data_IF_062290975983
#
_entry.id   IF_062290975983
#
_cell.length_a   1.000
_cell.length_b   1.000
_cell.length_c   1.000
_cell.angle_alpha   90.00
_cell.angle_beta   90.00
_cell.angle_gamma   90.00
#
_symmetry.space_group_name_H-M   'P 1'
#
loop_
_entity.id
_entity.type
_entity.pdbx_description
1 polymer ?
#
# COMPACT_ATOMS: atom_id res chain seq x y z
N UNK A 1 2.49 4.50 39.56
CA UNK A 1 1.71 4.86 37.90
C UNK A 1 2.17 4.68 36.73
N UNK A 2 1.80 3.72 36.45
CA UNK A 2 2.99 2.95 34.81
C UNK A 2 1.81 3.48 33.83
N UNK A 3 2.08 4.94 33.35
CA UNK A 3 1.64 5.38 32.04
C UNK A 3 2.73 4.30 30.42
N UNK A 4 1.97 3.34 30.25
CA UNK A 4 1.95 2.50 29.69
C UNK A 4 0.85 3.04 28.04
N UNK A 5 1.85 3.93 27.39
CA UNK A 5 1.46 4.82 25.79
C UNK A 5 1.51 3.27 25.26
N UNK A 6 0.59 4.01 24.75
CA UNK A 6 -0.69 2.99 23.35
C UNK A 6 0.40 2.03 22.47
N UNK A 7 0.54 0.69 23.13
CA UNK A 7 1.07 -0.18 22.63
C UNK A 7 0.66 -0.12 20.36
N UNK A 8 1.67 0.34 19.95
CA UNK A 8 1.41 0.72 18.61
C UNK A 8 1.65 -1.17 18.63
N UNK A 9 -0.04 -1.72 18.03
CA UNK A 9 0.07 -2.68 17.79
C UNK A 9 0.37 -3.04 16.29
N UNK A 10 1.37 -3.85 15.75
CA UNK A 10 1.81 -4.05 14.67
C UNK A 10 0.62 -4.74 14.23
N UNK A 11 -0.41 -4.16 14.11
CA UNK A 11 -1.34 -4.92 12.61
C UNK A 11 -0.33 -5.43 12.04
N UNK A 12 -0.09 -6.84 12.00
CA UNK A 12 0.60 -7.41 11.04
C UNK A 12 -0.56 -7.41 9.65
N UNK A 13 0.03 -6.81 8.46
CA UNK A 13 -0.86 -6.57 7.52
C UNK A 13 -0.58 -7.46 6.42
N UNK A 14 -1.62 -8.67 6.75
CA UNK A 14 -1.30 -10.05 5.83
C UNK A 14 -1.82 -9.30 4.76
N UNK A 15 -0.76 -9.15 4.11
CA UNK A 15 -1.37 -9.29 2.22
C UNK A 15 -1.11 -11.02 1.65
N UNK A 16 -1.93 -10.79 0.84
CA UNK A 16 -2.26 -12.32 0.55
C UNK A 16 -1.23 -12.21 -0.70
N UNK A 17 -0.30 -13.57 -0.54
CA UNK A 17 0.68 -14.29 -1.18
C UNK A 17 -0.19 -13.47 -2.91
N UNK A 18 -1.10 -13.95 -3.22
CA UNK A 18 -1.59 -13.72 -4.77
C UNK A 18 -1.06 -12.19 -5.00
N UNK A 19 -0.85 -11.32 -3.87
CA UNK A 19 -1.09 -9.70 -4.80
C UNK A 19 0.37 -9.81 -4.98
N UNK A 20 1.82 -10.73 -4.80
CA UNK A 20 2.94 -10.31 -5.28
C UNK A 20 2.69 -10.14 -6.65
N UNK A 21 2.03 -11.34 -7.22
CA UNK A 21 2.25 -11.83 -8.64
C UNK A 21 1.48 -10.48 -9.55
N UNK A 22 0.53 -9.76 -8.46
CA UNK A 22 0.22 -8.58 -9.17
C UNK A 22 1.49 -7.25 -9.33
N UNK A 23 2.16 -7.02 -7.77
CA UNK A 23 2.85 -6.65 -7.86
C UNK A 23 4.23 -6.70 -8.67
N UNK A 24 4.89 -8.04 -8.90
CA UNK A 24 5.60 -8.17 -10.22
C UNK A 24 4.95 -7.66 -11.18
N UNK A 25 4.33 -8.17 -12.03
CA UNK A 25 3.66 -7.43 -13.38
C UNK A 25 3.14 -5.88 -13.22
N UNK A 26 3.51 -5.30 -12.12
CA UNK A 26 3.17 -3.97 -12.24
C UNK A 26 4.59 -3.12 -12.19
N UNK A 27 5.58 -3.48 -11.39
CA UNK A 27 7.49 -3.44 -11.79
C UNK A 27 7.48 -3.46 -12.99
N UNK A 28 6.77 -5.01 -13.48
CA UNK A 28 7.80 -5.09 -15.02
C UNK A 28 7.07 -4.36 -16.49
N UNK A 29 5.86 -3.53 -15.73
CA UNK A 29 5.01 -2.96 -16.55
C UNK A 29 4.49 -3.28 -17.51
N UNK A 30 4.05 -4.94 -16.98
CA UNK A 30 3.05 -5.58 -17.93
C UNK A 30 1.59 -5.30 -17.49
N UNK A 31 1.67 -4.89 -16.22
CA UNK A 31 0.24 -4.12 -15.38
C UNK A 31 0.25 -2.76 -15.13
N UNK A 32 -0.23 -1.84 -15.51
CA UNK A 32 -0.85 -0.42 -15.73
C UNK A 32 -1.16 0.01 -14.48
N UNK A 33 -0.14 1.17 -14.05
CA UNK A 33 0.14 1.78 -12.79
C UNK A 33 -1.84 2.07 -12.28
N UNK A 34 -2.72 2.07 -13.40
CA UNK A 34 -4.17 2.63 -12.99
C UNK A 34 -4.96 1.33 -12.36
N UNK A 35 -4.31 0.29 -13.22
CA UNK A 35 -4.82 -0.75 -12.86
C UNK A 35 -4.54 -1.99 -11.27
N UNK A 36 -3.48 -0.93 -11.39
CA UNK A 36 -2.49 -1.56 -10.16
C UNK A 36 -3.24 -0.92 -8.97
N UNK A 37 -3.31 0.54 -9.54
CA UNK A 37 -4.32 1.42 -8.03
C UNK A 37 -5.57 0.60 -8.11
N UNK A 38 -6.37 0.63 -9.03
CA UNK A 38 -8.10 0.19 -8.78
C UNK A 38 -7.84 -1.22 -8.16
N UNK A 39 -6.69 -1.95 -7.98
CA UNK A 39 -6.86 -3.29 -7.32
C UNK A 39 -6.62 -3.24 -6.04
N UNK A 40 -5.70 -1.87 -6.20
CA UNK A 40 -5.30 -1.64 -4.84
C UNK A 40 -6.73 -1.35 -3.52
N UNK A 41 -7.30 -0.34 -4.73
CA UNK A 41 -8.42 0.52 -3.75
C UNK A 41 -9.51 -0.79 -3.74
N UNK A 42 -9.62 -1.44 -4.34
CA UNK A 42 -10.88 -2.26 -4.14
C UNK A 42 -10.31 -3.59 -2.76
N UNK A 43 -9.30 -3.95 -2.86
CA UNK A 43 -9.27 -4.43 -1.46
C UNK A 43 -8.87 -3.82 -0.40
N UNK A 44 -8.60 -2.76 -0.29
CA UNK A 44 -9.17 -2.00 0.83
C UNK A 44 -9.96 -1.73 1.38
N UNK A 45 -10.82 -1.07 0.03
CA UNK A 45 -12.36 -1.04 0.62
C UNK A 45 -13.09 -2.46 0.92
N UNK A 46 -12.78 -3.47 0.43
CA UNK A 46 -13.44 -5.19 1.02
C UNK A 46 -12.64 -5.43 2.28
N UNK A 47 -11.72 -4.84 2.82
CA UNK A 47 -11.14 -5.54 4.22
C UNK A 47 -10.55 -6.66 3.57
N UNK A 48 -9.73 -6.92 2.73
CA UNK A 48 -8.68 -7.75 2.29
C UNK A 48 -7.04 -7.36 2.27
N UNK A 49 -6.96 -5.95 2.30
CA UNK A 49 -5.60 -5.33 2.81
C UNK A 49 -6.24 -4.93 3.93
N UNK A 50 -5.57 -4.73 5.13
CA UNK A 50 -5.50 -3.80 6.03
C UNK A 50 -4.13 -2.94 6.03
N UNK A 51 -4.63 -1.72 5.74
CA UNK A 51 -2.94 -0.81 5.75
C UNK A 51 -3.22 0.73 7.37
N UNK A 52 -2.59 -0.09 8.01
CA UNK A 52 -2.43 0.94 8.93
C UNK A 52 -2.06 2.38 8.65
N UNK A 53 -3.26 3.22 8.47
CA UNK A 53 -3.17 4.34 8.09
C UNK A 53 -3.65 5.04 9.07
N UNK A 54 -2.49 6.69 9.37
CA UNK A 54 -3.53 7.32 10.63
C UNK A 54 -4.69 8.36 10.17
N UNK A 55 -6.12 7.86 10.93
CA UNK A 55 -6.92 8.36 10.69
C UNK A 55 -6.64 9.88 10.48
N UNK A 56 -7.32 10.29 8.93
CA UNK A 56 -7.58 11.52 8.95
C UNK A 56 -7.01 12.29 7.60
N UNK A 57 -6.54 11.06 7.09
CA UNK A 57 -5.77 11.53 5.53
C UNK A 57 -6.61 12.22 4.48
N UNK A 58 -7.69 13.21 4.04
CA UNK A 58 -7.99 13.99 3.46
C UNK A 58 -7.44 13.53 2.45
N UNK A 59 -7.93 13.20 0.73
CA UNK A 59 -7.40 13.07 -0.12
C UNK A 59 -6.79 14.24 -0.71
N UNK A 60 -6.08 14.39 -1.29
CA UNK A 60 -5.09 14.93 -1.90
C UNK A 60 -5.67 14.93 -3.43
N UNK A 61 -6.01 15.86 -4.01
CA UNK A 61 -6.39 15.47 -5.70
C UNK A 61 -5.34 14.58 -6.41
N UNK A 62 -6.09 13.31 -6.45
CA UNK A 62 -5.68 12.57 -7.28
C UNK A 62 -5.20 12.61 -8.83
N UNK A 63 -3.86 13.23 -8.98
CA UNK A 63 -3.50 13.42 -10.36
C UNK A 63 -1.65 13.21 -9.96
N UNK A 64 -1.81 13.07 -8.84
CA UNK A 64 0.10 12.83 -8.58
C UNK A 64 0.51 11.28 -9.21
N UNK A 65 1.48 11.29 -9.79
CA UNK A 65 1.75 10.06 -10.26
C UNK A 65 2.84 9.58 -9.24
N UNK A 66 2.58 8.34 -9.64
CA UNK A 66 3.38 7.13 -9.07
C UNK A 66 4.64 7.46 -8.54
N UNK A 67 5.70 7.81 -7.71
CA UNK A 67 6.82 7.80 -7.71
C UNK A 67 7.54 6.24 -8.34
N UNK A 68 8.47 6.67 -8.85
CA UNK A 68 9.72 5.44 -9.26
C UNK A 68 9.78 4.08 -8.17
N UNK A 69 10.77 4.80 -6.65
CA UNK A 69 10.37 4.06 -5.74
C UNK A 69 10.01 3.34 -4.94
N UNK A 70 8.77 3.46 -5.31
CA UNK A 70 7.05 2.53 -5.23
C UNK A 70 6.80 1.48 -5.98
N UNK A 71 7.51 1.59 -7.32
CA UNK A 71 7.73 0.46 -8.11
C UNK A 71 8.34 -0.63 -8.15
N UNK A 72 9.63 0.31 -7.98
CA UNK A 72 10.73 -0.67 -7.35
C UNK A 72 10.59 -1.89 -6.43
N UNK A 73 10.15 -1.04 -5.32
CA UNK A 73 9.80 -1.68 -4.18
C UNK A 73 8.67 -2.93 -4.23
N UNK A 74 7.85 -2.33 -5.17
CA UNK A 74 6.74 -3.99 -5.61
C UNK A 74 7.55 -5.13 -6.29
N UNK A 75 8.50 -4.41 -7.17
CA UNK A 75 9.32 -5.55 -7.77
C UNK A 75 10.02 -6.54 -6.75
N UNK A 76 10.78 -5.73 -5.92
CA UNK A 76 11.84 -6.07 -4.69
C UNK A 76 10.84 -7.30 -3.84
N UNK A 77 9.82 -6.43 -3.28
CA UNK A 77 8.86 -7.20 -2.62
C UNK A 77 8.17 -8.36 -3.26
N UNK A 78 7.62 -8.20 -4.45
CA UNK A 78 7.40 -9.49 -5.10
C UNK A 78 8.45 -10.66 -5.39
N UNK A 79 10.01 -10.36 -5.34
CA UNK A 79 11.25 -10.87 -5.43
C UNK A 79 11.46 -11.54 -4.26
N UNK A 80 10.73 -11.24 -2.82
CA UNK A 80 11.22 -11.66 -1.44
C UNK A 80 12.58 -10.78 -0.89
N UNK A 81 12.78 -9.89 -1.67
CA UNK A 81 14.16 -8.96 -1.03
C UNK A 81 13.97 -7.63 -0.60
N UNK A 82 13.06 -7.33 0.12
CA UNK A 82 11.71 -6.24 1.18
C UNK A 82 10.44 -7.24 1.84
N UNK A 83 10.30 -7.20 2.98
CA UNK A 83 8.81 -7.34 3.77
C UNK A 83 7.94 -6.72 3.44
N UNK A 84 7.09 -7.56 3.88
CA UNK A 84 5.69 -6.69 3.63
C UNK A 84 5.36 -5.15 4.39
N UNK A 85 5.87 -5.01 5.55
CA UNK A 85 6.05 -3.94 6.13
C UNK A 85 7.26 -2.63 5.18
N UNK A 86 7.88 -2.79 4.47
CA UNK A 86 8.97 -1.71 3.62
C UNK A 86 7.55 -1.90 2.71
N UNK A 87 6.93 -2.41 2.16
CA UNK A 87 6.12 -2.41 0.81
C UNK A 87 4.90 -1.55 1.51
N UNK A 88 4.23 -2.09 2.30
CA UNK A 88 3.01 -1.24 2.94
C UNK A 88 4.04 0.42 3.31
N UNK A 89 4.78 0.63 3.70
CA UNK A 89 5.27 1.89 3.76
C UNK A 89 4.96 2.74 2.51
N UNK A 90 5.27 2.02 1.14
CA UNK A 90 5.03 2.58 0.15
C UNK A 90 3.69 3.02 -0.42
N UNK A 91 2.60 1.92 0.31
CA UNK A 91 1.35 2.18 0.13
C UNK A 91 0.52 3.31 0.77
N UNK A 92 1.46 3.76 2.36
CA UNK A 92 0.53 4.60 3.25
C UNK A 92 1.13 6.06 2.20
N UNK A 93 2.47 6.22 2.08
CA UNK A 93 2.45 6.96 1.39
C UNK A 93 1.53 7.61 0.07
N UNK A 94 1.29 6.57 -0.82
CA UNK A 94 0.43 6.42 -1.76
C UNK A 94 -1.15 7.06 -1.26
N UNK A 95 -1.72 6.77 -0.18
CA UNK A 95 -2.60 7.09 0.25
C UNK A 95 -2.56 8.51 0.71
N UNK A 96 -1.56 8.92 1.44
CA UNK A 96 -1.54 9.99 2.36
C UNK A 96 -0.95 11.11 1.33
N UNK A 97 -0.55 10.87 0.26
CA UNK A 97 -0.22 11.93 -0.77
C UNK A 97 -1.38 12.21 -1.91
N UNK A 98 -2.88 11.05 -1.42
CA UNK A 98 -4.06 10.93 -2.56
C UNK A 98 -3.64 10.16 -3.73
N UNK A 99 -2.77 9.54 -3.96
CA UNK A 99 -2.50 8.55 -5.22
C UNK A 99 -3.68 7.85 -5.03
N UNK A 100 -3.78 6.86 -3.90
CA UNK A 100 -4.83 6.36 -3.81
C UNK A 100 -5.70 6.68 -2.91
N UNK A 101 -7.23 7.10 -3.41
CA UNK A 101 -8.44 8.01 -2.69
C UNK A 101 -8.98 6.26 -2.47
N UNK A 102 -9.42 6.47 -0.95
CA UNK A 102 -10.39 5.32 -0.66
C UNK A 102 -11.21 5.78 -0.36
N UNK A 103 -12.47 5.77 -1.13
CA UNK A 103 -13.74 6.12 -0.97
C UNK A 103 -14.60 5.25 -0.27
N UNK A 104 -15.08 5.82 1.05
CA UNK A 104 -15.93 5.25 1.97
C UNK A 104 -17.18 4.93 1.93
#
# INVERSE_FOLDING_TARGET
MINTGPANTTQTTVIPSWIKNNAKWWSQGQLGDDQFVQGLQYMIQHGIIQIPTQTGSTAASGTQQIPAWIKNNAGWWASGQIGDDQFVQGLQYMITNGIIKINS
#
